data_IF_297592161773
#
_entry.id   IF_297592161773
#
_cell.length_a   1.000
_cell.length_b   1.000
_cell.length_c   1.000
_cell.angle_alpha   90.00
_cell.angle_beta   90.00
_cell.angle_gamma   90.00
#
_symmetry.space_group_name_H-M   'P 1'
#
loop_
_entity.id
_entity.type
_entity.pdbx_description
1 polymer ?
#
# COMPACT_ATOMS: atom_id res chain seq x y z
N UNK A 1 -7.45 -10.69 -0.84
CA UNK A 1 -6.27 -10.53 -1.48
C UNK A 1 -5.32 -9.32 -0.56
N UNK A 2 -4.39 -10.45 0.04
CA UNK A 2 -3.65 -10.36 0.74
C UNK A 2 -2.60 -9.26 0.28
N UNK A 3 -2.16 -7.93 0.79
CA UNK A 3 -1.68 -7.06 0.55
C UNK A 3 -0.25 -7.60 0.74
N UNK A 4 0.62 -8.14 -0.14
CA UNK A 4 2.45 -8.42 0.03
C UNK A 4 2.75 -7.25 0.29
N UNK A 5 2.66 -5.80 1.66
CA UNK A 5 3.42 -5.10 2.22
C UNK A 5 2.88 -5.18 3.17
N UNK A 6 4.54 -4.87 4.06
CA UNK A 6 4.27 -4.40 5.35
C UNK A 6 5.14 -3.12 5.55
N UNK A 7 4.88 -2.79 6.96
CA UNK A 7 5.73 -1.50 7.21
C UNK A 7 6.53 -2.05 8.72
N UNK A 8 7.90 -1.68 8.36
CA UNK A 8 8.84 -1.59 9.35
C UNK A 8 9.25 -0.34 9.96
N UNK A 9 9.39 -0.71 11.44
CA UNK A 9 9.77 0.87 12.17
C UNK A 9 10.85 0.24 12.68
N UNK A 10 12.23 1.56 12.68
CA UNK A 10 13.00 1.06 13.47
C UNK A 10 13.56 1.90 14.77
N UNK A 11 14.19 2.19 15.25
CA UNK A 11 14.00 3.26 16.62
C UNK A 11 14.95 4.11 16.00
N UNK A 12 15.82 3.64 15.90
CA UNK A 12 17.21 4.37 14.87
C UNK A 12 17.11 4.57 13.05
N UNK A 13 17.40 5.80 12.94
CA UNK A 13 17.42 6.19 11.32
C UNK A 13 18.30 5.42 10.74
N UNK A 14 19.45 5.67 11.21
CA UNK A 14 20.53 4.95 10.57
C UNK A 14 20.18 3.14 10.47
N UNK A 15 19.60 2.54 11.18
CA UNK A 15 19.15 1.12 10.40
C UNK A 15 18.35 1.28 9.69
N UNK A 16 17.34 1.97 10.16
CA UNK A 16 16.61 1.76 8.56
C UNK A 16 17.22 2.43 7.01
N UNK A 17 18.31 3.04 7.19
CA UNK A 17 19.37 3.64 6.18
C UNK A 17 19.79 2.13 5.84
N UNK A 18 20.44 1.49 6.79
CA UNK A 18 21.42 0.14 6.35
C UNK A 18 20.40 -0.66 6.35
N UNK A 19 18.53 -0.94 6.62
CA UNK A 19 18.18 -1.89 6.02
C UNK A 19 17.92 -1.55 4.47
N UNK A 20 17.25 -0.56 4.04
CA UNK A 20 17.03 0.39 2.77
C UNK A 20 18.61 0.46 1.69
N UNK A 21 19.64 0.47 2.33
CA UNK A 21 20.59 0.13 1.29
C UNK A 21 21.30 -1.47 1.11
N UNK A 22 20.73 -2.01 1.83
CA UNK A 22 21.42 -3.25 1.89
C UNK A 22 20.06 -4.60 1.50
N UNK A 23 18.73 -4.43 1.48
CA UNK A 23 17.79 -5.41 1.61
C UNK A 23 16.80 -5.21 0.52
N UNK A 24 17.09 -4.05 -0.28
CA UNK A 24 16.67 -4.25 -1.33
C UNK A 24 16.97 -4.46 -2.66
N UNK A 25 15.88 -5.75 -3.33
CA UNK A 25 16.69 -6.81 -3.89
C UNK A 25 17.21 -8.02 -3.29
N UNK A 26 17.10 -8.18 -2.32
CA UNK A 26 17.29 -9.44 -1.11
C UNK A 26 16.27 -10.26 -1.69
N UNK A 27 16.61 -11.72 -2.03
CA UNK A 27 15.55 -12.63 -2.32
C UNK A 27 14.70 -13.70 -1.58
N UNK A 28 13.75 -13.34 -0.86
CA UNK A 28 13.38 -14.66 -0.22
C UNK A 28 12.73 -15.40 -0.30
N UNK A 29 12.04 -16.93 -0.06
CA UNK A 29 11.43 -17.08 -0.83
C UNK A 29 10.80 -17.26 -2.38
N UNK A 30 11.77 -17.21 -2.93
CA UNK A 30 11.84 -16.59 -4.70
C UNK A 30 11.45 -15.38 -5.04
N UNK A 31 11.35 -14.98 -4.51
CA UNK A 31 11.13 -13.65 -4.70
C UNK A 31 11.62 -12.26 -4.18
N UNK A 32 12.04 -10.77 -4.58
CA UNK A 32 12.82 -10.25 -4.19
C UNK A 32 12.17 -8.75 -3.74
N UNK A 33 12.66 -8.86 -2.59
CA UNK A 33 12.09 -7.19 -1.94
C UNK A 33 12.23 -5.89 -2.49
N UNK A 34 11.43 -5.50 -1.94
CA UNK A 34 11.78 -3.56 -2.38
C UNK A 34 11.43 -2.86 -1.01
N UNK A 35 12.59 -2.27 -0.40
CA UNK A 35 12.39 -1.60 0.56
C UNK A 35 12.31 0.05 0.18
N UNK A 36 11.29 1.14 0.67
CA UNK A 36 11.43 1.97 0.33
C UNK A 36 11.15 2.70 1.86
N UNK A 37 11.56 4.18 1.69
CA UNK A 37 10.81 5.32 2.96
C UNK A 37 9.72 5.64 2.75
N UNK A 38 8.98 5.41 4.17
CA UNK A 38 7.49 5.61 3.91
C UNK A 38 7.36 7.19 3.67
N UNK A 39 6.35 7.02 2.96
CA UNK A 39 6.28 8.77 2.08
C UNK A 39 4.53 8.99 2.13
N UNK A 40 4.21 9.86 3.25
CA UNK A 40 3.07 10.14 3.93
C UNK A 40 1.95 10.63 2.86
N UNK A 41 2.72 11.61 2.40
CA UNK A 41 1.75 12.53 1.16
C UNK A 41 1.09 11.17 0.09
N UNK A 42 2.51 10.39 -0.08
CA UNK A 42 1.66 9.38 -1.36
C UNK A 42 0.79 8.26 -0.59
N UNK A 43 1.30 7.66 0.88
CA UNK A 43 -0.01 6.70 1.35
C UNK A 43 -1.29 8.01 1.86
N UNK A 44 -1.40 9.04 2.02
CA UNK A 44 -2.85 9.97 1.70
C UNK A 44 -3.41 9.94 0.36
N UNK A 45 -2.68 10.05 -0.52
CA UNK A 45 -3.14 9.98 -1.75
C UNK A 45 -4.10 8.70 -2.17
N UNK A 46 -3.15 7.24 -1.64
CA UNK A 46 -3.20 5.98 -2.30
C UNK A 46 -4.66 5.85 -1.77
N UNK A 47 -4.72 6.32 -0.41
CA UNK A 47 -5.83 6.06 0.74
C UNK A 47 -7.28 6.50 0.43
N UNK A 48 -7.23 7.80 -0.69
CA UNK A 48 -7.88 9.02 -1.32
C UNK A 48 -8.85 8.11 -2.63
N UNK A 49 -7.58 7.57 -2.94
CA UNK A 49 -8.20 6.96 -4.47
C UNK A 49 -8.76 5.80 -4.10
N UNK A 50 -8.54 5.34 -3.19
CA UNK A 50 -8.96 3.25 -3.07
C UNK A 50 -10.26 3.81 -1.99
N UNK A 51 -10.45 4.64 -1.40
CA UNK A 51 -11.77 5.43 -0.20
C UNK A 51 -12.83 5.81 -1.57
N UNK A 52 -12.38 6.46 -2.56
CA UNK A 52 -13.56 6.87 -3.61
C UNK A 52 -13.83 5.74 -4.57
N UNK A 53 -12.67 5.01 -5.01
CA UNK A 53 -13.14 3.55 -5.73
C UNK A 53 -14.05 2.97 -5.05
N UNK A 54 -14.31 2.43 -3.91
CA UNK A 54 -15.18 2.12 -2.49
C UNK A 54 -16.46 3.02 -2.16
N UNK A 55 -16.76 4.02 -2.48
CA UNK A 55 -17.56 4.97 -3.08
C UNK A 55 -18.23 4.68 -4.06
N UNK A 56 -17.99 4.34 -5.38
CA UNK A 56 -18.24 4.36 -6.51
C UNK A 56 -18.89 3.22 -6.98
N UNK A 57 -18.07 2.54 -5.95
CA UNK A 57 -18.98 0.48 -6.27
C UNK A 57 -19.73 0.54 -5.49
N UNK A 58 -20.24 0.76 -4.49
CA UNK A 58 -21.45 0.88 -3.66
C UNK A 58 -22.52 1.93 -4.22
N UNK A 59 -21.77 2.85 -4.79
CA UNK A 59 -22.86 3.79 -5.46
C UNK A 59 -23.30 3.27 -6.86
N UNK A 60 -22.34 2.30 -7.72
CA UNK A 60 -23.04 1.03 -8.58
C UNK A 60 -24.08 0.13 -8.15
N UNK A 61 -23.78 -0.53 -7.17
CA UNK A 61 -24.57 -1.61 -6.36
C UNK A 61 -26.07 -0.95 -5.84
N UNK A 62 -25.98 -0.08 -5.62
CA UNK A 62 -27.33 0.92 -5.19
C UNK A 62 -28.08 1.89 -6.56
N UNK A 63 -27.04 1.58 -7.37
CA UNK A 63 -28.01 1.57 -8.94
C UNK A 63 -28.55 0.79 -9.28
N UNK A 64 -27.98 -0.33 -9.53
CA UNK A 64 -28.23 -1.53 -9.65
C UNK A 64 -29.49 -2.53 -9.35
N UNK A 65 -28.66 -2.28 -7.41
CA UNK A 65 -30.37 -2.62 -6.72
C UNK A 65 -31.80 -2.19 -6.98
N UNK A 66 -31.19 -0.72 -7.78
CA UNK A 66 -33.23 0.06 -7.10
C UNK A 66 -33.26 0.43 -8.68
N UNK A 67 -32.42 -0.39 -9.54
CA UNK A 67 -32.89 -0.26 -11.40
C UNK A 67 -32.54 0.93 -11.77
N UNK A 68 -31.68 2.07 -10.91
CA UNK A 68 -31.52 3.52 -11.38
C UNK A 68 -30.66 3.86 -12.00
N UNK A 69 -30.32 4.12 -13.61
CA UNK A 69 -28.91 4.24 -14.39
C UNK A 69 -28.90 5.55 -13.86
#
# INVERSE_FOLDING_TARGET
>A
MKSNTSFVVYEDIYDAKNAVDHLSGFNVCGRYLIVLYYQANKMQQRKAAVDLNKQKQELQDLKDKYGVE
#
